data_IF_853060214742
#
_entry.id   IF_853060214742
#
_cell.length_a   1.000
_cell.length_b   1.000
_cell.length_c   1.000
_cell.angle_alpha   90.00
_cell.angle_beta   90.00
_cell.angle_gamma   90.00
#
_symmetry.space_group_name_H-M   'P 1'
#
loop_
_entity.id
_entity.type
_entity.pdbx_description
1 polymer ?
#
# COMPACT_ATOMS: atom_id res chain seq x y z
N UNK A 1 8.82 9.29 -5.37
CA UNK A 1 7.75 9.36 -3.95
C UNK A 1 8.63 9.00 -2.51
N UNK A 2 8.42 9.42 -1.72
CA UNK A 2 9.85 9.10 -0.60
C UNK A 2 9.73 7.78 0.04
N UNK A 3 8.96 6.79 -0.03
CA UNK A 3 9.24 5.59 0.62
C UNK A 3 8.42 5.73 1.25
N UNK A 4 8.10 6.51 1.95
CA UNK A 4 6.64 6.08 3.45
C UNK A 4 5.77 5.80 2.95
N UNK A 5 5.12 5.01 3.96
CA UNK A 5 3.17 4.38 3.93
C UNK A 5 2.79 5.16 4.65
N UNK A 6 0.95 5.47 4.19
CA UNK A 6 0.06 6.41 4.24
C UNK A 6 -0.95 5.41 4.68
N UNK A 7 -1.34 5.91 6.22
CA UNK A 7 -3.03 5.13 5.98
C UNK A 7 -4.05 6.30 5.46
N UNK A 8 -5.47 6.01 5.34
CA UNK A 8 -6.19 7.33 4.65
C UNK A 8 -6.87 7.41 5.98
N UNK A 9 -6.83 8.78 6.17
CA UNK A 9 -7.50 9.56 7.31
C UNK A 9 -8.98 9.80 6.68
N UNK A 10 -8.71 10.68 6.02
CA UNK A 10 -10.57 11.40 6.00
C UNK A 10 -10.56 11.28 4.25
N UNK A 11 -11.71 11.03 4.20
CA UNK A 11 -12.41 11.27 2.14
C UNK A 11 -13.37 13.17 2.53
N UNK A 12 -13.10 13.67 1.49
CA UNK A 12 -14.11 14.75 1.18
C UNK A 12 -14.53 14.47 -0.24
N UNK A 13 -15.59 13.76 -0.78
CA UNK A 13 -15.79 13.90 -1.89
C UNK A 13 -16.54 14.98 -2.77
N UNK A 14 -16.68 15.95 -2.05
CA UNK A 14 -17.29 17.32 -2.66
C UNK A 14 -16.26 17.88 -2.89
N UNK A 15 -14.90 17.91 -2.48
CA UNK A 15 -13.68 18.08 -3.18
C UNK A 15 -13.29 17.57 -3.69
N UNK A 16 -13.47 16.06 -4.33
CA UNK A 16 -12.76 15.11 -4.76
C UNK A 16 -11.37 14.75 -4.50
N UNK A 17 -11.15 14.77 -2.64
CA UNK A 17 -10.05 15.23 -2.06
C UNK A 17 -10.04 13.56 -1.06
N UNK A 18 -9.03 12.64 -0.72
CA UNK A 18 -8.69 12.24 0.04
C UNK A 18 -7.09 12.60 0.68
N UNK A 19 -7.57 12.68 2.11
CA UNK A 19 -6.15 12.90 2.87
C UNK A 19 -5.57 12.02 3.74
N UNK A 20 -4.60 11.69 3.57
CA UNK A 20 -3.64 10.81 4.24
C UNK A 20 -2.22 11.18 5.00
N UNK A 21 -2.55 10.56 6.30
CA UNK A 21 -1.70 10.60 7.36
C UNK A 21 -0.57 9.38 7.32
N UNK A 22 0.89 9.85 7.35
CA UNK A 22 2.16 8.82 7.76
C UNK A 22 1.59 7.80 8.06
N UNK A 23 2.07 6.37 8.49
CA UNK A 23 1.55 4.93 9.18
C UNK A 23 2.16 5.67 11.03
N UNK A 24 3.36 6.02 10.81
CA UNK A 24 3.82 6.59 11.94
C UNK A 24 2.97 7.82 12.84
N UNK A 25 2.56 7.56 14.15
CA UNK A 25 2.01 8.33 14.58
C UNK A 25 2.37 9.62 15.08
N UNK A 26 4.13 9.54 15.61
CA UNK A 26 4.60 10.35 15.90
C UNK A 26 5.17 11.56 14.80
N UNK A 27 4.74 10.93 13.67
CA UNK A 27 4.98 12.19 12.20
C UNK A 27 4.10 12.66 11.64
N UNK A 28 4.40 13.83 11.55
CA UNK A 28 3.27 14.69 11.60
C UNK A 28 3.15 14.97 9.57
N UNK A 29 4.05 13.92 9.14
CA UNK A 29 3.93 14.25 7.27
C UNK A 29 2.12 13.80 6.99
N UNK A 30 1.89 14.48 6.29
CA UNK A 30 0.45 13.81 5.06
C UNK A 30 0.43 14.51 4.13
N UNK A 31 -0.04 13.57 3.27
CA UNK A 31 -0.23 14.25 1.53
C UNK A 31 -1.96 14.47 1.27
N UNK A 32 -2.46 15.18 0.07
CA UNK A 32 -3.61 14.72 -0.44
C UNK A 32 -3.63 14.27 -1.54
N UNK A 33 -4.53 13.21 -2.31
CA UNK A 33 -4.55 12.85 -3.36
C UNK A 33 -6.07 13.09 -3.68
N UNK A 34 -6.85 12.98 -4.97
CA UNK A 34 -7.88 12.81 -5.70
C UNK A 34 -8.63 11.59 -5.22
N UNK A 35 -9.67 11.48 -5.32
CA UNK A 35 -10.76 9.89 -5.32
C UNK A 35 -9.86 9.03 -6.44
N UNK A 36 -9.04 9.42 -7.22
CA UNK A 36 -8.98 8.76 -8.15
C UNK A 36 -6.97 8.36 -8.15
N UNK A 37 -6.58 9.00 -6.83
CA UNK A 37 -5.20 8.84 -6.43
C UNK A 37 -3.74 9.66 -6.69
N UNK A 38 -4.71 10.68 -7.98
CA UNK A 38 -3.48 11.85 -8.28
C UNK A 38 -3.15 12.43 -7.32
N UNK A 39 -1.88 12.43 -6.78
CA UNK A 39 -1.38 13.23 -6.13
C UNK A 39 -2.09 14.88 -6.11
N UNK A 40 -1.84 15.88 -5.07
CA UNK A 40 -2.08 16.89 -5.35
C UNK A 40 -1.35 17.75 -4.55
N UNK A 41 -1.02 17.43 -2.70
CA UNK A 41 -0.39 18.29 -2.25
C UNK A 41 0.31 17.77 -1.30
N UNK A 42 0.96 17.82 -0.56
CA UNK A 42 1.80 17.80 0.98
C UNK A 42 1.49 18.36 1.82
N UNK A 43 1.59 18.28 2.97
CA UNK A 43 1.92 19.77 4.06
C UNK A 43 3.61 19.52 4.41
N UNK A 44 4.31 19.52 3.24
CA UNK A 44 6.26 20.37 3.52
C UNK A 44 6.81 19.90 4.76
N UNK A 45 6.05 19.39 5.50
CA UNK A 45 6.74 18.54 6.67
C UNK A 45 7.28 17.55 6.45
N UNK A 46 8.96 17.66 7.02
CA UNK A 46 9.67 16.07 6.67
C UNK A 46 8.89 15.35 7.76
N UNK A 47 9.53 14.27 6.85
CA UNK A 47 9.46 12.43 8.23
C UNK A 47 10.48 12.56 9.05
N UNK A 48 9.90 12.10 9.87
CA UNK A 48 11.06 12.24 11.17
C UNK A 48 11.81 10.89 11.31
N UNK A 49 11.25 10.01 10.82
CA UNK A 49 11.93 8.39 11.25
C UNK A 49 12.07 8.20 9.72
N UNK A 50 12.59 7.28 9.92
CA UNK A 50 13.53 6.16 8.42
C UNK A 50 12.16 5.13 7.70
N UNK A 51 12.29 5.24 6.46
CA UNK A 51 10.77 4.19 5.67
C UNK A 51 11.24 2.88 6.20
N UNK A 52 9.75 2.56 6.76
CA UNK A 52 9.22 0.99 7.12
C UNK A 52 9.65 0.14 5.28
N UNK A 53 10.89 -0.66 5.52
CA UNK A 53 11.13 -1.14 3.81
C UNK A 53 10.39 -1.97 3.81
N UNK A 54 10.05 -2.87 4.68
CA UNK A 54 8.91 -4.64 4.92
C UNK A 54 7.52 -3.77 5.03
N UNK A 55 7.05 -2.71 5.25
CA UNK A 55 5.73 -2.38 4.58
C UNK A 55 5.79 -1.89 3.28
N UNK A 56 6.51 -1.23 3.03
CA UNK A 56 6.48 -0.50 1.39
C UNK A 56 7.06 -1.97 0.58
N UNK A 57 7.24 -3.24 1.01
CA UNK A 57 7.82 -4.21 0.17
C UNK A 57 6.32 -5.22 0.30
N UNK A 58 5.63 -4.99 1.35
CA UNK A 58 3.98 -5.50 1.39
C UNK A 58 3.28 -4.97 0.29
N UNK A 59 3.20 -3.51 0.66
CA UNK A 59 2.19 -2.91 -0.51
C UNK A 59 2.66 -2.80 -1.89
N UNK A 60 3.87 -3.15 -2.24
CA UNK A 60 3.99 -3.27 -3.69
C UNK A 60 3.96 -4.89 -3.88
N UNK A 61 4.27 -5.74 -3.28
CA UNK A 61 3.25 -7.08 -3.06
C UNK A 61 2.09 -7.27 -3.36
N UNK A 62 1.08 -6.29 -2.54
CA UNK A 62 -0.05 -6.61 -2.94
C UNK A 62 -1.06 -5.65 -3.73
N UNK A 63 0.38 -5.02 -4.66
CA UNK A 63 -0.25 -3.96 -5.81
C UNK A 63 0.01 -5.08 -7.20
N UNK A 64 1.04 -5.76 -6.65
CA UNK A 64 1.72 -6.74 -7.95
C UNK A 64 0.69 -7.99 -8.17
N UNK A 65 0.10 -8.67 -6.86
CA UNK A 65 -0.72 -9.59 -7.13
C UNK A 65 -2.27 -9.04 -7.30
N UNK A 66 -2.42 -7.89 -7.19
CA UNK A 66 -3.95 -7.50 -7.68
C UNK A 66 -3.78 -6.58 -8.90
N UNK A 67 -2.82 -6.78 -9.35
CA UNK A 67 -2.49 -5.87 -10.60
C UNK A 67 -2.38 -7.41 -11.70
N UNK A 68 -2.09 -8.65 -11.28
CA UNK A 68 -2.11 -9.82 -11.81
C UNK A 68 -3.33 -10.51 -12.18
N UNK A 69 -3.94 -10.27 -11.08
CA UNK A 69 -5.20 -11.25 -10.39
C UNK A 69 -5.97 -10.46 -11.41
N UNK A 70 -5.97 -8.80 -11.80
CA UNK A 70 -6.72 -8.87 -13.11
C UNK A 70 -6.75 -8.31 -14.31
N UNK A 71 -5.70 -9.05 -15.31
CA UNK A 71 -5.13 -9.12 -16.00
C UNK A 71 -5.25 -10.59 -16.44
N UNK A 72 -4.96 -11.34 -15.50
CA UNK A 72 -4.57 -13.17 -15.86
C UNK A 72 -6.18 -13.59 -15.43
N UNK A 73 -6.49 -14.61 -16.06
CA UNK A 73 -7.74 -15.46 -15.97
C UNK A 73 -7.26 -16.70 -14.93
N UNK A 74 -6.08 -16.57 -14.31
CA UNK A 74 -5.56 -17.66 -12.98
C UNK A 74 -6.31 -17.25 -11.92
N UNK A 75 -6.77 -18.06 -10.95
CA UNK A 75 -7.10 -17.97 -9.47
C UNK A 75 -6.16 -16.88 -8.31
N UNK A 76 -6.46 -16.16 -7.63
CA UNK A 76 -5.78 -15.62 -6.58
C UNK A 76 -5.07 -16.06 -6.00
N UNK A 77 -5.17 -17.55 -5.36
CA UNK A 77 -4.31 -18.20 -4.94
C UNK A 77 -2.87 -18.72 -5.72
N UNK A 78 -2.92 -19.42 -6.68
CA UNK A 78 -2.07 -19.59 -7.58
C UNK A 78 -1.00 -18.19 -7.66
N UNK A 79 -1.62 -16.89 -8.42
CA UNK A 79 -0.69 -15.51 -8.54
C UNK A 79 -0.16 -15.42 -7.22
N UNK A 80 -0.78 -15.70 -5.80
CA UNK A 80 -0.21 -15.19 -4.85
C UNK A 80 0.99 -16.33 -4.41
N UNK A 81 0.69 -17.67 -4.22
CA UNK A 81 1.99 -18.78 -4.10
C UNK A 81 3.03 -18.46 -5.30
N UNK A 82 2.73 -17.96 -6.57
CA UNK A 82 3.91 -17.88 -7.80
C UNK A 82 4.90 -16.07 -6.77
N UNK A 83 4.33 -15.36 -6.75
CA UNK A 83 4.74 -14.30 -6.71
C UNK A 83 5.25 -14.00 -5.42
N UNK A 84 4.80 -15.06 -3.96
CA UNK A 84 5.59 -15.77 -2.92
C UNK A 84 6.71 -15.86 -3.17
N UNK A 85 6.77 -17.12 -4.08
CA UNK A 85 7.87 -17.85 -4.40
C UNK A 85 9.38 -17.15 -5.27
N UNK A 86 8.44 -15.93 -5.89
CA UNK A 86 9.51 -14.81 -6.31
C UNK A 86 9.83 -14.22 -5.66
N UNK A 87 9.43 -13.64 -4.48
CA UNK A 87 9.98 -12.79 -3.08
C UNK A 87 10.60 -13.61 -2.68
N UNK A 88 12.50 -12.71 -2.56
CA UNK A 88 13.38 -12.56 -1.82
C UNK A 88 12.79 -11.76 -0.68
N UNK A 89 12.16 -12.28 0.33
CA UNK A 89 11.58 -11.44 1.91
C UNK A 89 12.64 -11.96 3.20
N UNK A 90 12.84 -10.75 3.87
CA UNK A 90 13.21 -10.70 4.98
C UNK A 90 11.93 -12.06 5.77
N UNK A 91 12.57 -12.50 6.95
CA UNK A 91 11.89 -13.48 7.55
C UNK A 91 10.37 -12.68 8.37
N UNK A 92 10.76 -11.19 8.62
CA UNK A 92 9.63 -10.38 9.30
C UNK A 92 8.59 -10.05 8.12
N UNK A 93 9.06 -9.99 6.82
CA UNK A 93 8.15 -9.05 5.82
C UNK A 93 6.94 -10.47 5.31
N UNK A 94 8.15 -11.96 5.52
CA UNK A 94 6.89 -12.92 4.99
C UNK A 94 6.32 -13.21 6.00
N UNK A 95 6.70 -13.04 7.50
CA UNK A 95 5.33 -13.37 8.67
C UNK A 95 3.91 -12.60 8.40
N UNK A 96 4.68 -11.46 8.00
CA UNK A 96 3.25 -10.27 8.03
C UNK A 96 2.48 -9.84 6.64
N UNK A 97 2.85 -10.86 5.19
CA UNK A 97 2.09 -10.63 4.13
C UNK A 97 0.73 -11.53 4.68
N UNK A 98 -0.17 -9.97 3.22
CA UNK A 98 -1.65 -11.25 3.75
C UNK A 98 -1.31 -12.05 2.85
N UNK A 99 -2.62 -13.20 3.57
CA UNK A 99 -3.24 -14.61 3.04
C UNK A 99 -3.86 -14.34 1.49
N UNK A 100 -3.47 -15.30 0.87
CA UNK A 100 -4.45 -14.73 -0.34
C UNK A 100 -5.85 -14.53 -0.17
N UNK A 101 -6.57 -15.06 0.77
CA UNK A 101 -8.29 -14.51 0.92
C UNK A 101 -8.37 -13.36 1.70
N UNK A 102 -7.49 -12.58 2.49
CA UNK A 102 -7.70 -11.70 2.94
C UNK A 102 -7.59 -10.28 1.17
N UNK A 103 -6.27 -10.51 0.40
CA UNK A 103 -6.75 -9.82 -0.79
C UNK A 103 -7.90 -9.87 -1.18
N UNK A 104 -8.77 -11.06 -1.63
CA UNK A 104 -9.95 -10.86 -2.11
C UNK A 104 -10.73 -9.62 -1.70
N UNK A 105 -11.00 -9.41 -0.38
CA UNK A 105 -11.69 -8.11 -0.08
C UNK A 105 -11.31 -6.81 -0.87
N UNK A 106 -9.72 -6.94 -1.03
CA UNK A 106 -8.98 -5.24 -1.67
C UNK A 106 -9.09 -5.65 -3.50
N UNK A 107 -9.91 -6.54 -4.06
CA UNK A 107 -10.08 -7.47 -5.33
C UNK A 107 -11.31 -6.39 -6.04
N UNK A 108 -12.54 -6.30 -5.11
CA UNK A 108 -13.80 -5.81 -5.43
C UNK A 108 -14.13 -3.95 -5.87
#
# INVERSE_FOLDING_TARGET
MCGHTYHRNKIVKAQNKVYWRCEDRDCGAYIHTTLSNVYLSNNETPHIHEPNMDDVFIQQFKAQVIKRVRSELVTPGVIHSEELAKANMSPSAMANLPIAQSMRKSML
#
